data_IF_472749609665
#
_entry.id   IF_472749609665
#
_cell.length_a   1.000
_cell.length_b   1.000
_cell.length_c   1.000
_cell.angle_alpha   90.00
_cell.angle_beta   90.00
_cell.angle_gamma   90.00
#
_symmetry.space_group_name_H-M   'P 1'
#
loop_
_entity.id
_entity.type
_entity.pdbx_description
1 polymer ?
#
# COMPACT_ATOMS: atom_id res chain seq x y z
N UNK A 1 69.84 -59.17 -11.58
CA UNK A 1 69.56 -57.41 -12.02
C UNK A 1 70.27 -56.91 -12.78
N UNK A 2 68.56 -57.20 -13.37
CA UNK A 2 68.87 -56.39 -15.27
C UNK A 2 67.89 -55.37 -15.48
N UNK A 3 68.04 -53.83 -14.96
CA UNK A 3 67.14 -53.05 -15.04
C UNK A 3 67.01 -52.31 -16.85
N UNK A 4 65.66 -52.53 -16.94
CA UNK A 4 65.29 -51.73 -18.02
C UNK A 4 65.10 -50.53 -18.22
N UNK A 5 66.31 -49.90 -19.82
CA UNK A 5 65.98 -48.63 -19.84
C UNK A 5 64.58 -48.28 -20.70
N UNK A 6 63.84 -47.18 -20.68
CA UNK A 6 62.92 -47.18 -21.26
C UNK A 6 63.30 -45.22 -22.03
N UNK A 7 62.53 -45.78 -23.47
CA UNK A 7 62.85 -44.25 -24.46
C UNK A 7 62.33 -43.40 -24.15
N UNK A 8 62.53 -41.88 -24.47
CA UNK A 8 62.69 -40.68 -24.01
C UNK A 8 60.65 -40.48 -24.80
N UNK A 9 59.84 -39.89 -24.17
CA UNK A 9 58.84 -39.04 -25.34
C UNK A 9 58.83 -37.97 -25.48
N UNK A 10 58.81 -37.89 -26.99
CA UNK A 10 58.69 -36.78 -28.07
C UNK A 10 57.25 -35.98 -27.79
N UNK A 11 57.69 -34.87 -26.74
CA UNK A 11 56.65 -33.84 -26.73
C UNK A 11 56.74 -32.68 -27.94
N UNK A 12 56.12 -33.12 -28.79
CA UNK A 12 55.55 -32.42 -29.50
C UNK A 12 54.43 -31.72 -29.42
N UNK A 13 54.23 -30.52 -29.46
CA UNK A 13 53.24 -29.43 -28.79
C UNK A 13 52.71 -29.19 -29.81
N UNK A 14 51.45 -29.83 -30.30
CA UNK A 14 50.48 -29.26 -31.34
C UNK A 14 50.08 -27.69 -30.79
N UNK A 15 50.29 -26.79 -31.09
CA UNK A 15 50.18 -25.26 -31.37
C UNK A 15 48.67 -25.28 -31.78
N UNK A 16 47.50 -25.70 -31.03
CA UNK A 16 46.32 -24.81 -31.27
C UNK A 16 45.82 -23.56 -31.62
N UNK A 17 45.80 -23.18 -32.80
CA UNK A 17 45.36 -21.59 -32.95
C UNK A 17 44.14 -21.69 -31.94
N UNK A 18 44.20 -20.72 -31.14
CA UNK A 18 43.26 -20.06 -30.50
C UNK A 18 42.48 -18.67 -30.54
N UNK A 19 42.47 -18.27 -31.89
CA UNK A 19 42.10 -17.13 -32.52
C UNK A 19 40.93 -17.37 -33.42
N UNK A 20 39.84 -17.42 -32.79
CA UNK A 20 38.53 -17.45 -33.74
C UNK A 20 36.85 -17.80 -33.05
N UNK A 21 37.23 -16.97 -31.97
CA UNK A 21 35.66 -16.74 -31.38
C UNK A 21 35.54 -15.46 -30.47
N UNK A 22 36.18 -14.48 -30.89
CA UNK A 22 36.03 -12.87 -30.22
C UNK A 22 34.52 -12.50 -30.73
N UNK A 23 33.66 -12.67 -31.81
CA UNK A 23 32.28 -11.89 -32.36
C UNK A 23 31.23 -12.42 -32.09
N UNK A 24 31.09 -13.28 -30.91
CA UNK A 24 29.81 -13.70 -30.56
C UNK A 24 29.07 -12.51 -29.64
N UNK A 25 28.63 -12.12 -30.17
CA UNK A 25 27.94 -11.11 -29.26
C UNK A 25 27.38 -11.71 -27.99
N UNK A 26 27.21 -10.59 -26.50
CA UNK A 26 27.20 -11.29 -25.57
C UNK A 26 25.76 -11.46 -25.18
N UNK A 27 25.59 -12.81 -24.38
CA UNK A 27 24.39 -13.42 -24.51
C UNK A 27 23.61 -12.57 -24.30
N UNK A 28 22.23 -12.58 -24.34
CA UNK A 28 21.29 -11.57 -23.37
C UNK A 28 21.19 -11.88 -22.42
N UNK A 29 21.26 -10.08 -21.53
CA UNK A 29 21.37 -10.18 -20.29
C UNK A 29 19.68 -10.90 -19.77
N UNK A 30 19.78 -11.60 -18.41
CA UNK A 30 18.18 -11.48 -18.20
C UNK A 30 17.94 -10.40 -17.65
N UNK A 31 16.09 -10.27 -17.81
CA UNK A 31 15.48 -8.98 -17.86
C UNK A 31 16.11 -8.95 -16.15
N UNK A 32 15.81 -7.40 -15.94
CA UNK A 32 16.21 -7.01 -14.37
C UNK A 32 15.21 -7.27 -13.57
N UNK A 33 15.23 -7.79 -12.76
CA UNK A 33 14.15 -8.03 -11.64
C UNK A 33 13.02 -6.87 -11.70
N UNK A 34 12.17 -7.32 -11.51
CA UNK A 34 10.83 -6.34 -11.22
C UNK A 34 11.24 -5.40 -9.89
N UNK A 35 10.91 -4.33 -9.95
CA UNK A 35 11.35 -3.10 -8.84
C UNK A 35 10.31 -3.34 -8.30
N UNK A 36 9.52 -3.82 -6.80
CA UNK A 36 8.82 -4.15 -5.83
C UNK A 36 7.96 -3.19 -5.81
N UNK A 37 9.01 -1.85 -6.03
CA UNK A 37 8.39 -0.61 -5.17
C UNK A 37 7.17 -0.07 -6.70
N UNK A 38 6.96 -0.93 -7.58
CA UNK A 38 6.38 -0.89 -8.99
C UNK A 38 4.55 -1.54 -8.22
N UNK A 39 4.72 -2.41 -7.58
CA UNK A 39 3.26 -3.21 -6.76
C UNK A 39 3.03 -1.97 -5.98
N UNK A 40 1.18 -1.99 -5.90
CA UNK A 40 0.51 -1.16 -5.42
C UNK A 40 -0.26 -1.77 -4.49
N UNK A 41 -0.27 -1.91 -2.89
CA UNK A 41 -0.53 -2.48 -1.93
C UNK A 41 -1.91 -1.78 -1.56
N UNK A 42 -2.85 -2.06 -1.51
CA UNK A 42 -4.19 -1.45 -1.16
C UNK A 42 -4.60 -2.36 0.27
N UNK A 43 -4.77 -1.10 1.50
CA UNK A 43 -5.15 -1.17 2.22
C UNK A 43 -7.04 -0.94 2.61
N UNK A 44 -7.97 -1.79 3.30
CA UNK A 44 -9.07 -1.80 3.19
C UNK A 44 -9.31 -2.39 4.89
N UNK A 45 -9.79 -1.22 5.46
CA UNK A 45 -10.56 -1.50 6.73
C UNK A 45 -11.29 -0.78 7.49
N UNK A 46 -11.92 -0.81 9.00
CA UNK A 46 -12.95 -0.09 9.23
C UNK A 46 -11.95 0.97 10.64
N UNK A 47 -12.51 2.07 10.09
CA UNK A 47 -12.06 2.70 10.94
C UNK A 47 -13.14 3.43 12.32
N UNK A 48 -12.40 2.74 13.82
CA UNK A 48 -13.40 3.12 14.73
C UNK A 48 -12.90 3.92 15.10
N UNK A 49 -13.68 4.73 16.27
CA UNK A 49 -13.70 6.44 17.20
C UNK A 49 -14.16 6.08 18.44
N UNK A 50 -13.88 6.23 19.76
CA UNK A 50 -14.13 5.90 21.03
C UNK A 50 -13.43 7.54 21.80
N UNK A 51 -14.95 8.10 21.87
CA UNK A 51 -14.63 9.51 22.13
C UNK A 51 -14.51 9.57 23.76
N UNK A 52 -14.80 9.02 24.77
CA UNK A 52 -14.60 8.83 25.79
C UNK A 52 -12.98 8.31 26.00
N UNK A 53 -12.61 7.18 25.08
CA UNK A 53 -11.37 7.11 25.32
C UNK A 53 -10.24 7.57 24.77
N UNK A 54 -10.62 8.92 23.87
CA UNK A 54 -10.33 9.81 22.90
C UNK A 54 -9.18 8.59 21.80
N UNK A 55 -9.47 7.83 20.92
CA UNK A 55 -8.62 6.29 20.59
C UNK A 55 -9.74 6.26 19.11
N UNK A 56 -8.89 6.18 18.40
CA UNK A 56 -8.92 6.19 16.77
C UNK A 56 -7.94 5.21 16.35
N UNK A 57 -9.01 3.77 15.80
CA UNK A 57 -8.57 2.64 15.51
C UNK A 57 -8.76 2.25 13.91
N UNK A 58 -7.46 1.92 12.93
CA UNK A 58 -8.23 1.20 11.67
C UNK A 58 -7.66 0.02 11.75
N UNK A 59 -8.48 -1.02 11.27
CA UNK A 59 -7.83 -2.34 11.28
C UNK A 59 -8.94 -2.40 10.21
N UNK A 60 -7.65 -3.92 9.62
CA UNK A 60 -8.55 -4.68 8.28
C UNK A 60 -7.32 -5.37 7.60
N UNK A 61 -7.30 -5.56 6.43
CA UNK A 61 -6.45 -6.26 5.54
C UNK A 61 -5.99 -5.67 4.59
N UNK A 62 -5.06 -5.59 3.68
CA UNK A 62 -4.56 -6.07 2.95
C UNK A 62 -3.94 -6.83 1.38
N UNK A 63 -3.86 -6.20 0.14
CA UNK A 63 -3.65 -7.14 -0.72
C UNK A 63 -2.74 -6.42 -1.70
N UNK A 64 -1.93 -7.04 -1.91
CA UNK A 64 -1.05 -6.70 -3.56
C UNK A 64 -1.72 -6.32 -4.76
N UNK A 65 -1.47 -5.45 -5.49
CA UNK A 65 -1.87 -5.25 -6.79
C UNK A 65 -0.96 -5.36 -7.72
N UNK A 66 -0.37 -6.28 -8.82
CA UNK A 66 0.39 -6.13 -9.51
C UNK A 66 1.00 -5.24 -10.71
N UNK A 67 -0.38 -4.50 -11.30
CA UNK A 67 -0.58 -4.12 -12.29
C UNK A 67 -1.89 -3.49 -12.21
N UNK A 68 -1.32 -1.65 -12.64
CA UNK A 68 -2.71 -0.81 -13.06
C UNK A 68 -3.81 -1.12 -13.86
N UNK A 69 -3.07 -1.98 -14.92
CA UNK A 69 -4.02 -2.42 -16.03
C UNK A 69 -5.15 -3.19 -15.45
N UNK A 70 -5.28 -3.81 -14.53
CA UNK A 70 -5.69 -4.87 -13.68
C UNK A 70 -7.69 -4.58 -12.87
N UNK A 71 -7.15 -2.91 -12.91
CA UNK A 71 -8.52 -2.49 -12.13
C UNK A 71 -7.96 -2.74 -10.43
N UNK A 72 -8.70 -1.78 -9.82
CA UNK A 72 -8.90 -2.26 -8.39
C UNK A 72 -9.44 -3.85 -7.85
N UNK A 73 -8.59 -3.58 -6.63
CA UNK A 73 -8.44 -5.46 -5.89
C UNK A 73 -9.99 -5.11 -5.90
N UNK A 74 -10.42 -6.69 -5.83
CA UNK A 74 -11.91 -6.48 -5.85
C UNK A 74 -12.04 -7.48 -4.17
N UNK A 75 -13.39 -7.79 -4.04
CA UNK A 75 -13.65 -8.39 -2.36
C UNK A 75 -12.46 -9.98 -2.50
N UNK A 76 -12.58 -10.25 -3.33
CA UNK A 76 -11.86 -11.80 -3.56
C UNK A 76 -11.09 -11.66 -3.32
N UNK A 77 -10.06 -10.56 -3.48
CA UNK A 77 -8.44 -10.31 -3.24
C UNK A 77 -8.64 -10.04 -1.70
N UNK A 78 -8.99 -9.53 -1.48
CA UNK A 78 -8.77 -9.23 0.36
C UNK A 78 -9.58 -10.79 0.86
N UNK A 79 -10.17 -11.44 0.06
CA UNK A 79 -10.76 -12.94 0.64
C UNK A 79 -9.80 -13.74 0.05
N UNK A 80 -8.59 -13.48 -0.96
CA UNK A 80 -7.52 -14.45 -1.01
C UNK A 80 -6.70 -14.12 0.20
N UNK A 81 -6.02 -12.98 0.71
CA UNK A 81 -5.18 -12.41 1.43
C UNK A 81 -6.00 -12.15 2.81
N UNK A 82 -6.46 -13.15 2.99
CA UNK A 82 -7.12 -12.76 4.86
C UNK A 82 -6.21 -12.44 5.71
N UNK A 83 -5.39 -13.21 5.94
CA UNK A 83 -3.95 -13.21 6.65
C UNK A 83 -2.86 -12.16 6.96
N UNK A 84 -2.72 -11.39 6.21
CA UNK A 84 -2.47 -10.04 5.67
C UNK A 84 -3.02 -8.55 6.37
N UNK A 85 -3.28 -9.17 7.40
CA UNK A 85 -3.98 -8.03 8.45
C UNK A 85 -3.07 -6.70 8.87
N UNK A 86 -3.67 -5.88 9.07
CA UNK A 86 -3.08 -4.67 10.01
C UNK A 86 -4.18 -4.52 11.07
N UNK A 87 -3.52 -3.68 12.12
CA UNK A 87 -4.11 -3.08 13.47
C UNK A 87 -3.04 -1.58 13.20
N UNK A 88 -3.81 -0.20 13.08
CA UNK A 88 -3.11 0.77 13.22
C UNK A 88 -3.89 1.54 14.20
N UNK A 89 -3.16 2.13 14.92
CA UNK A 89 -3.68 3.20 16.16
C UNK A 89 -3.46 4.74 15.96
N UNK A 90 -4.27 5.83 16.20
CA UNK A 90 -3.91 7.12 16.28
C UNK A 90 -2.89 7.16 17.23
N UNK A 91 -1.83 7.92 17.16
CA UNK A 91 -1.09 8.27 18.29
C UNK A 91 -1.41 9.68 18.54
N UNK A 92 -1.35 10.30 19.57
CA UNK A 92 -2.17 11.02 20.33
C UNK A 92 -1.55 12.65 20.31
N UNK A 93 -0.69 13.12 19.26
CA UNK A 93 -0.11 14.19 19.51
C UNK A 93 -0.99 15.21 20.39
N UNK A 94 -0.15 15.22 21.34
CA UNK A 94 -0.75 16.35 22.90
C UNK A 94 -1.22 17.79 22.35
N UNK A 95 -0.68 18.20 20.99
CA UNK A 95 -1.18 19.61 20.79
C UNK A 95 -1.62 19.76 20.11
N UNK A 96 -2.62 18.50 19.34
CA UNK A 96 -3.51 18.46 18.58
C UNK A 96 -4.80 17.96 19.59
N UNK A 97 -5.49 19.67 20.14
CA UNK A 97 -6.54 19.25 20.53
C UNK A 97 -7.86 18.92 19.39
N UNK A 98 -8.37 17.61 20.24
CA UNK A 98 -9.81 17.47 19.35
C UNK A 98 -10.97 17.74 19.90
N UNK A 99 -10.38 19.07 20.95
CA UNK A 99 -12.13 19.31 21.35
C UNK A 99 -13.28 18.63 21.82
N UNK A 100 -14.23 18.96 21.54
CA UNK A 100 -15.32 18.26 21.55
C UNK A 100 -15.53 17.13 20.61
N UNK A 101 -14.94 16.60 19.71
CA UNK A 101 -15.71 15.74 18.81
C UNK A 101 -16.01 14.58 18.92
N UNK A 102 -17.33 14.81 18.34
CA UNK A 102 -18.28 13.96 19.13
C UNK A 102 -18.46 12.71 17.83
N UNK A 103 -17.71 12.49 16.76
CA UNK A 103 -17.87 11.84 15.62
C UNK A 103 -16.41 11.35 15.20
N UNK A 104 -16.60 10.24 13.73
CA UNK A 104 -14.98 10.01 13.16
C UNK A 104 -14.84 11.24 12.44
N UNK A 105 -15.52 11.58 11.37
CA UNK A 105 -15.35 12.59 10.17
C UNK A 105 -14.74 13.76 10.94
N UNK A 106 -15.24 14.73 12.02
CA UNK A 106 -14.99 15.49 12.97
C UNK A 106 -13.04 15.67 13.50
N UNK A 107 -12.65 13.74 14.11
CA UNK A 107 -11.78 13.82 14.18
C UNK A 107 -10.45 13.50 12.82
N UNK A 108 -11.24 13.34 12.10
CA UNK A 108 -10.45 13.24 10.13
C UNK A 108 -9.75 14.36 9.84
N UNK A 109 -11.18 15.24 9.34
CA UNK A 109 -11.09 16.19 8.43
C UNK A 109 -9.78 17.16 8.86
N UNK A 110 -9.00 17.84 7.60
CA UNK A 110 -8.63 19.03 7.75
C UNK A 110 -7.25 18.56 8.48
N UNK A 111 -7.22 17.65 9.80
CA UNK A 111 -6.10 17.48 10.27
C UNK A 111 -5.18 16.39 9.59
N UNK A 112 -3.47 17.08 10.09
CA UNK A 112 -2.82 15.78 9.94
C UNK A 112 -2.57 14.55 11.00
N UNK A 113 -2.90 13.28 11.35
CA UNK A 113 -2.93 12.40 12.44
C UNK A 113 -1.81 11.23 11.77
N UNK A 114 -1.07 11.06 13.10
CA UNK A 114 -0.24 10.16 12.95
C UNK A 114 -0.80 8.88 13.75
N UNK A 115 -0.52 7.50 12.72
CA UNK A 115 -1.28 6.75 13.12
C UNK A 115 0.45 5.65 12.77
N UNK A 116 -0.03 4.52 14.16
CA UNK A 116 1.49 3.49 14.83
C UNK A 116 0.49 2.57 14.70
N UNK A 117 1.28 1.17 14.00
CA UNK A 117 1.11 0.18 14.64
C UNK A 117 1.78 -1.10 13.65
N UNK A 118 1.03 -2.66 13.34
CA UNK A 118 1.67 -2.99 12.75
C UNK A 118 0.43 -4.02 11.95
N UNK A 119 1.35 -4.53 10.11
CA UNK A 119 0.80 -5.45 9.71
C UNK A 119 1.36 -7.27 9.72
N UNK A 120 0.59 -7.82 9.28
CA UNK A 120 1.39 -9.18 8.96
C UNK A 120 2.05 -9.14 7.23
N UNK A 121 3.23 -9.93 7.15
CA UNK A 121 3.32 -9.92 6.00
C UNK A 121 4.23 -11.11 5.88
N UNK A 122 3.92 -11.96 4.95
CA UNK A 122 5.15 -13.10 4.29
C UNK A 122 6.01 -12.23 3.60
N UNK A 123 7.22 -12.82 3.59
CA UNK A 123 8.41 -12.24 2.99
C UNK A 123 9.07 -13.62 1.73
N UNK A 124 8.55 -14.60 1.78
CA UNK A 124 8.97 -15.70 1.33
C UNK A 124 9.99 -16.71 1.68
N UNK A 125 10.70 -16.05 3.10
CA UNK A 125 11.82 -16.37 3.49
C UNK A 125 11.37 -17.95 4.45
N UNK A 126 10.46 -18.36 4.02
CA UNK A 126 10.31 -19.46 4.78
C UNK A 126 10.02 -19.37 6.26
N UNK A 127 9.78 -18.38 7.07
CA UNK A 127 9.73 -18.04 8.19
C UNK A 127 8.11 -17.46 8.03
N UNK A 128 7.05 -17.62 7.50
CA UNK A 128 5.97 -17.54 7.35
C UNK A 128 5.90 -15.89 7.99
N UNK A 129 4.51 -15.50 8.00
CA UNK A 129 3.90 -14.30 8.36
C UNK A 129 4.71 -13.94 9.69
N UNK A 130 4.90 -12.52 9.41
CA UNK A 130 6.27 -11.74 10.74
C UNK A 130 5.18 -10.61 10.70
N UNK A 131 5.35 -10.35 11.91
CA UNK A 131 4.32 -8.89 12.57
C UNK A 131 5.70 -7.87 12.26
N UNK A 132 5.37 -7.01 10.98
CA UNK A 132 5.58 -5.48 11.17
C UNK A 132 5.79 -4.25 11.26
N UNK A 133 6.10 -3.72 11.83
CA UNK A 133 5.83 -2.13 12.44
C UNK A 133 5.50 -1.20 11.22
N UNK A 134 4.56 0.00 11.23
CA UNK A 134 4.30 0.73 10.76
C UNK A 134 4.00 2.14 11.82
N UNK A 135 5.55 2.89 11.51
CA UNK A 135 5.97 3.90 12.51
C UNK A 135 5.70 5.33 12.51
N UNK A 136 5.17 5.48 11.15
CA UNK A 136 4.89 6.89 10.44
C UNK A 136 3.94 7.43 9.44
N UNK A 137 2.87 6.85 9.76
CA UNK A 137 1.94 6.77 8.64
C UNK A 137 1.20 8.11 9.16
N UNK A 138 1.23 9.32 8.80
CA UNK A 138 0.52 10.81 8.28
C UNK A 138 -0.14 11.07 7.50
N UNK A 139 -1.54 10.80 8.08
CA UNK A 139 -3.22 10.93 7.17
C UNK A 139 -3.47 12.20 7.33
N UNK A 140 -4.61 12.36 6.18
CA UNK A 140 -5.39 13.89 6.18
C UNK A 140 -6.39 13.67 5.10
N UNK A 141 -7.88 13.53 5.78
CA UNK A 141 -8.71 13.64 5.10
C UNK A 141 -9.39 15.35 4.43
N UNK A 142 -9.34 14.71 3.39
CA UNK A 142 -9.80 16.24 2.61
C UNK A 142 -11.29 16.05 2.62
N UNK A 143 -12.64 16.65 3.25
CA UNK A 143 -13.73 16.19 3.07
C UNK A 143 -14.36 16.52 1.33
N UNK A 144 -15.27 15.99 0.62
CA UNK A 144 -15.85 15.76 -0.60
C UNK A 144 -17.28 16.28 -0.64
N UNK A 145 -17.75 17.19 -1.09
CA UNK A 145 -19.02 18.20 -1.39
C UNK A 145 -19.97 16.56 -1.88
N UNK A 146 -21.11 16.27 -0.80
CA UNK A 146 -21.90 15.40 -0.87
C UNK A 146 -21.68 14.19 -2.39
N UNK A 147 -21.22 13.68 -2.33
CA UNK A 147 -21.68 12.97 -3.38
C UNK A 147 -21.77 11.46 -3.42
N UNK A 148 -23.35 10.88 -3.53
CA UNK A 148 -23.37 9.37 -3.20
C UNK A 148 -22.69 8.86 -4.59
N UNK A 149 -21.93 7.24 -4.29
CA UNK A 149 -21.63 6.90 -5.08
C UNK A 149 -22.25 5.99 -5.82
N UNK A 150 -22.07 6.06 -7.03
CA UNK A 150 -23.16 4.76 -7.84
C UNK A 150 -22.04 3.85 -7.44
N UNK A 151 -22.76 2.27 -7.25
CA UNK A 151 -22.20 1.52 -7.98
C UNK A 151 -22.33 1.04 -9.31
N UNK A 152 -21.16 0.90 -9.93
CA UNK A 152 -20.90 0.03 -11.47
C UNK A 152 -21.32 -1.11 -11.42
N UNK A 153 -21.70 -1.80 -10.48
CA UNK A 153 -22.16 -3.14 -10.59
C UNK A 153 -23.82 -2.93 -10.65
N UNK A 154 -24.10 -1.60 -10.89
CA UNK A 154 -25.74 -1.47 -10.72
C UNK A 154 -26.90 -1.98 -9.63
N UNK A 155 -26.07 -2.93 -8.68
CA UNK A 155 -26.17 -3.02 -6.99
C UNK A 155 -26.20 -1.45 -6.60
N UNK A 156 -27.38 -0.74 -6.94
CA UNK A 156 -27.04 0.61 -5.92
C UNK A 156 -27.05 -0.08 -3.96
N UNK A 157 -26.25 -0.50 -3.69
CA UNK A 157 -25.82 -0.36 -2.21
C UNK A 157 -26.23 1.65 -2.01
N UNK A 158 -27.25 2.16 -1.52
CA UNK A 158 -28.03 3.12 -1.37
C UNK A 158 -27.25 3.54 -0.07
N UNK A 159 -26.41 2.45 0.35
CA UNK A 159 -26.09 2.95 1.99
C UNK A 159 -24.38 2.91 2.04
N UNK A 160 -23.55 4.05 0.89
CA UNK A 160 -22.41 4.40 0.88
C UNK A 160 -22.55 5.26 0.48
N UNK A 161 -21.84 6.45 1.62
CA UNK A 161 -22.05 7.56 1.14
C UNK A 161 -20.23 8.25 1.47
N UNK A 162 -19.53 8.74 0.43
CA UNK A 162 -18.43 9.59 0.14
C UNK A 162 -18.12 10.60 1.04
N UNK A 163 -17.24 10.45 2.25
CA UNK A 163 -17.22 11.33 3.19
C UNK A 163 -15.77 12.26 3.14
N UNK A 164 -14.71 11.66 2.41
CA UNK A 164 -13.64 12.11 1.74
C UNK A 164 -12.89 11.49 1.48
N UNK A 165 -11.62 12.07 0.74
CA UNK A 165 -10.07 11.73 -0.07
C UNK A 165 -9.44 11.43 1.29
N UNK A 166 -8.67 10.27 0.95
CA UNK A 166 -7.63 10.51 2.01
C UNK A 166 -6.47 9.93 1.50
N UNK A 167 -4.86 10.96 1.93
CA UNK A 167 -3.62 11.35 1.47
C UNK A 167 -2.90 10.89 2.90
N UNK A 168 -2.31 9.78 2.71
CA UNK A 168 -1.29 9.07 3.93
C UNK A 168 0.12 9.55 3.26
N UNK A 169 1.38 10.00 4.48
CA UNK A 169 2.74 9.81 3.52
C UNK A 169 3.26 9.21 4.61
N UNK A 170 4.56 8.40 4.91
CA UNK A 170 5.25 7.89 5.81
C UNK A 170 6.52 6.77 5.11
N UNK A 171 7.02 6.40 6.68
CA UNK A 171 7.68 5.14 6.24
C UNK A 171 8.03 4.16 7.31
N UNK A 172 8.45 2.93 6.55
CA UNK A 172 8.61 1.50 7.47
C UNK A 172 10.02 1.45 6.91
N UNK A 173 10.40 0.05 7.11
CA UNK A 173 11.86 -0.46 6.94
C UNK A 173 11.59 -0.91 5.59
N UNK A 174 10.82 -0.84 4.42
CA UNK A 174 10.50 -0.91 3.37
C UNK A 174 11.08 0.52 2.63
N UNK A 175 10.85 1.02 3.36
CA UNK A 175 11.33 3.17 2.50
C UNK A 175 10.40 4.15 2.91
N UNK A 176 10.57 4.80 2.08
CA UNK A 176 9.33 6.03 2.24
C UNK A 176 7.99 5.42 0.89
N UNK A 177 6.83 5.86 1.43
CA UNK A 177 5.98 5.48 1.00
C UNK A 177 4.57 6.73 0.65
N UNK A 178 4.01 6.87 -0.05
CA UNK A 178 2.73 7.58 -0.39
C UNK A 178 1.53 6.63 -0.71
N UNK A 179 0.44 7.07 0.30
CA UNK A 179 -1.15 6.35 0.08
C UNK A 179 -1.93 7.32 -0.33
N UNK A 180 -2.94 7.15 -1.41
CA UNK A 180 -4.06 7.77 -1.40
C UNK A 180 -5.67 7.01 -1.33
N UNK A 181 -6.44 7.48 -1.08
CA UNK A 181 -7.56 6.72 -0.79
C UNK A 181 -9.02 7.37 -0.47
N UNK A 182 -10.10 6.52 -0.03
CA UNK A 182 -11.59 7.15 0.21
C UNK A 182 -11.94 6.94 1.40
N UNK A 183 -12.54 7.67 2.43
CA UNK A 183 -13.58 7.34 3.36
C UNK A 183 -15.06 7.68 3.14
N UNK A 184 -15.44 6.18 3.57
CA UNK A 184 -17.08 5.79 2.90
C UNK A 184 -17.67 5.77 4.25
N UNK A 185 -18.64 6.63 4.84
CA UNK A 185 -19.38 6.05 5.29
C UNK A 185 -20.51 4.26 5.23
N UNK A 186 -20.99 3.55 5.78
CA UNK A 186 -21.44 2.14 5.89
C UNK A 186 -22.63 2.70 6.63
N UNK A 187 -23.81 2.54 6.44
CA UNK A 187 -24.82 2.37 7.37
C UNK A 187 -24.94 0.40 7.33
N UNK A 188 -24.95 0.23 8.28
CA UNK A 188 -25.07 -1.30 8.08
C UNK A 188 -26.84 -1.00 8.90
N UNK A 189 -27.64 -1.56 8.50
CA UNK A 189 -29.36 -2.21 8.94
C UNK A 189 -28.88 -2.52 10.22
N UNK A 190 -29.57 -2.16 11.40
CA UNK A 190 -29.79 -2.73 12.31
C UNK A 190 -29.94 -4.50 12.31
N UNK A 191 -28.95 -5.00 13.48
CA UNK A 191 -29.45 -6.74 13.35
C UNK A 191 -30.89 -7.17 14.09
N UNK A 192 -31.43 -8.08 13.03
CA UNK A 192 -33.28 -8.31 13.61
C UNK A 192 -33.58 -8.72 15.00
N UNK A 193 -32.27 -8.94 15.67
CA UNK A 193 -32.58 -9.17 17.03
C UNK A 193 -31.92 -8.23 17.85
N UNK A 194 -31.07 -6.81 17.15
CA UNK A 194 -30.72 -5.83 18.02
C UNK A 194 -32.00 -4.97 18.65
N UNK A 195 -31.33 -4.26 19.54
CA UNK A 195 -32.30 -3.17 19.83
C UNK A 195 -32.49 -1.93 18.76
N UNK A 196 -33.69 -1.65 18.05
CA UNK A 196 -34.01 -0.70 17.01
C UNK A 196 -33.41 0.11 16.90
N UNK A 197 -32.39 0.92 18.27
CA UNK A 197 -32.20 2.00 18.25
C UNK A 197 -30.61 2.10 18.58
N UNK A 198 -29.46 0.89 18.10
CA UNK A 198 -28.60 0.79 17.74
C UNK A 198 -27.93 0.54 16.62
N UNK A 199 -28.31 1.64 15.46
CA UNK A 199 -27.39 1.83 14.13
C UNK A 199 -26.08 2.31 14.23
N UNK A 200 -25.08 0.96 13.99
CA UNK A 200 -23.98 1.27 14.07
C UNK A 200 -23.44 2.04 12.73
N UNK A 201 -23.26 3.05 12.54
CA UNK A 201 -22.21 3.78 11.75
C UNK A 201 -20.96 3.39 11.49
N UNK A 202 -20.84 2.80 10.24
CA UNK A 202 -19.05 2.44 10.35
C UNK A 202 -18.18 2.92 9.14
N UNK A 203 -17.29 3.02 9.30
CA UNK A 203 -16.10 4.24 8.27
C UNK A 203 -15.17 3.05 7.66
N UNK A 204 -15.72 2.91 6.53
CA UNK A 204 -14.98 2.17 5.74
C UNK A 204 -13.35 3.48 4.78
N UNK A 205 -12.33 2.52 5.49
CA UNK A 205 -11.07 3.52 4.98
C UNK A 205 -10.47 2.51 4.27
N UNK A 206 -10.33 3.09 3.19
CA UNK A 206 -9.69 2.03 1.75
C UNK A 206 -8.55 3.16 1.09
N UNK A 207 -7.24 2.47 1.08
CA UNK A 207 -5.69 3.63 0.82
C UNK A 207 -5.18 2.69 -0.06
N UNK A 208 -4.87 2.89 -1.13
CA UNK A 208 -3.79 2.76 -2.15
C UNK A 208 -2.80 2.90 -1.69
N UNK A 209 -1.65 2.31 -2.14
CA UNK A 209 0.26 2.46 -1.02
C UNK A 209 0.72 1.91 -1.86
N UNK A 210 2.13 3.39 -2.54
CA UNK A 210 2.91 2.78 -3.02
C UNK A 210 4.63 3.16 -2.69
N UNK A 211 5.32 2.55 -2.34
CA UNK A 211 7.01 2.83 -2.18
C UNK A 211 7.38 4.01 -2.75
N UNK A 212 8.35 4.94 -2.32
CA UNK A 212 9.12 5.44 -3.42
C UNK A 212 10.71 5.34 -2.76
N UNK A 213 11.15 5.61 -3.66
CA UNK A 213 13.01 5.53 -4.38
C UNK A 213 12.84 6.81 -3.96
N UNK A 214 14.53 6.69 -3.17
CA UNK A 214 14.95 7.89 -2.48
C UNK A 214 15.37 9.00 -3.46
N UNK A 215 15.20 8.81 -4.69
CA UNK A 215 15.49 9.12 -6.17
C UNK A 215 14.37 10.04 -6.52
N UNK A 216 13.21 9.01 -6.07
CA UNK A 216 11.81 9.88 -6.36
C UNK A 216 11.76 11.34 -6.05
N UNK A 217 11.21 12.08 -7.12
CA UNK A 217 11.03 13.57 -6.39
C UNK A 217 10.24 13.59 -4.85
N UNK A 218 8.88 12.81 -5.23
CA UNK A 218 7.91 12.79 -4.18
C UNK A 218 8.39 11.92 -2.51
N UNK A 219 9.98 12.29 -2.95
CA UNK A 219 10.93 11.37 -1.29
C UNK A 219 10.39 12.97 -0.65
N UNK A 220 10.87 14.03 -1.29
CA UNK A 220 10.85 14.96 -0.28
C UNK A 220 9.05 15.84 0.13
N UNK A 221 8.05 14.85 0.03
CA UNK A 221 6.97 14.91 0.18
C UNK A 221 6.80 14.52 1.79
N UNK A 222 7.23 15.25 2.87
CA UNK A 222 7.57 15.24 4.18
C UNK A 222 5.84 15.07 4.85
N UNK A 223 5.05 15.89 4.40
CA UNK A 223 2.95 16.19 5.07
C UNK A 223 2.46 15.66 4.24
N UNK A 224 1.32 15.13 4.57
CA UNK A 224 0.06 14.84 3.53
C UNK A 224 -0.51 16.15 2.62
N UNK A 225 0.06 17.36 3.22
CA UNK A 225 -0.19 18.54 2.46
C UNK A 225 0.87 18.62 1.28
N UNK A 226 1.85 18.23 1.54
CA UNK A 226 2.40 17.88 0.08
C UNK A 226 2.44 17.35 -0.77
N UNK A 227 1.94 16.37 -0.91
CA UNK A 227 1.49 15.74 -1.66
C UNK A 227 0.31 16.13 -2.26
N UNK A 228 -0.41 16.31 -1.09
CA UNK A 228 -1.98 17.08 -1.64
C UNK A 228 -1.95 18.15 -2.55
N UNK A 229 -0.84 18.70 -2.86
CA UNK A 229 -0.58 20.27 -3.77
C UNK A 229 -0.42 19.61 -5.24
N UNK A 230 0.37 18.37 -4.50
CA UNK A 230 0.69 18.02 -6.28
C UNK A 230 0.06 17.08 -6.86
N UNK A 231 -0.86 15.78 -5.96
CA UNK A 231 -1.71 15.27 -6.48
C UNK A 231 -3.04 16.00 -7.03
N UNK A 232 -3.16 15.84 -8.59
CA UNK A 232 -4.32 16.83 -8.66
C UNK A 232 -5.85 16.02 -7.88
N UNK A 233 -6.14 16.77 -7.28
CA UNK A 233 -7.41 16.16 -6.45
C UNK A 233 -8.33 16.12 -6.84
N UNK A 234 -8.74 17.17 -8.05
CA UNK A 234 -10.24 17.41 -8.84
C UNK A 234 -10.21 16.32 -9.59
N UNK A 235 -9.32 15.42 -10.46
CA UNK A 235 -9.04 14.21 -10.56
C UNK A 235 -9.62 13.03 -9.34
N UNK A 236 -9.22 13.77 -8.40
CA UNK A 236 -9.95 12.08 -6.81
C UNK A 236 -11.12 12.62 -6.59
N UNK A 237 -12.17 13.73 -6.73
CA UNK A 237 -13.29 13.87 -6.26
C UNK A 237 -14.62 12.90 -7.68
N UNK A 238 -14.62 13.26 -8.46
CA UNK A 238 -15.52 12.68 -9.52
C UNK A 238 -14.93 11.35 -10.57
N UNK A 239 -13.54 10.58 -9.93
CA UNK A 239 -13.63 9.21 -10.40
C UNK A 239 -13.59 8.11 -8.87
N UNK A 240 -14.12 6.65 -9.02
CA UNK A 240 -13.60 5.99 -7.93
C UNK A 240 -12.80 5.67 -8.39
N UNK A 241 -12.02 5.98 -9.26
CA UNK A 241 -10.01 5.67 -9.61
C UNK A 241 -9.35 6.36 -8.93
N UNK A 242 -9.35 5.89 -7.47
CA UNK A 242 -8.01 6.99 -6.95
C UNK A 242 -6.74 5.95 -6.64
N UNK A 243 -6.94 4.54 -7.39
CA UNK A 243 -6.38 3.73 -7.22
C UNK A 243 -4.90 4.44 -8.49
N UNK A 244 -5.45 5.02 -9.74
CA UNK A 244 -4.88 5.54 -10.58
C UNK A 244 -4.08 6.84 -10.62
N UNK A 245 -4.34 7.19 -9.54
CA UNK A 245 -4.09 8.37 -9.19
C UNK A 245 -2.22 8.68 -8.28
N UNK A 246 -1.89 7.42 -8.01
CA UNK A 246 -0.43 7.57 -7.45
C UNK A 246 0.37 7.03 -8.68
N UNK A 247 0.73 7.89 -9.29
CA UNK A 247 1.82 7.90 -10.58
C UNK A 247 2.92 6.70 -10.56
N UNK A 248 2.95 5.71 -11.07
CA UNK A 248 4.57 5.19 -11.53
C UNK A 248 5.48 5.39 -10.79
N UNK A 249 5.53 6.69 -11.96
CA UNK A 249 6.93 8.27 -11.82
C UNK A 249 6.60 9.50 -11.89
N UNK A 250 6.51 9.97 -11.25
CA UNK A 250 6.56 11.81 -11.26
C UNK A 250 7.93 12.44 -12.52
N UNK A 251 7.28 12.60 -13.90
CA UNK A 251 8.19 13.10 -15.04
C UNK A 251 8.91 14.41 -14.61
#
# INVERSE_FOLDING_TARGET
DAVPITPPEDHRRRSIDRRLTDNAPPPPQPPAPADWRETLFVWQGIVTYNPTKRRCNWVGSWAPQVSHADGPPTSRDFETHQENTFVLHRVLDKRIDLGRATDIPEVLYGRSLSWLGFYKLDQDDGKGRQRLVDFSHLFMVQPVEQTTVSSEDGSSNDNEKLLGTAIGVGSNEFGNFISVGRLVEVTTPPEPDGDDNDIETKIHLTMARRYISNNDKRSKWNTPKDAMKELNLETLKSSNDYWTVIPTKVK
#
